data_IF_558514866238
#
_entry.id   IF_558514866238
#
_cell.length_a   1.000
_cell.length_b   1.000
_cell.length_c   1.000
_cell.angle_alpha   90.00
_cell.angle_beta   90.00
_cell.angle_gamma   90.00
#
_symmetry.space_group_name_H-M   'P 1'
#
loop_
_entity.id
_entity.type
_entity.pdbx_description
1 polymer ?
#
# COMPACT_ATOMS: atom_id res chain seq x y z
N UNK A 1 -33.71 -0.73 -6.94
CA UNK A 1 -33.70 -1.66 -7.19
C UNK A 1 -32.21 -1.99 -7.04
N UNK A 2 -31.89 -2.85 -6.54
CA UNK A 2 -30.29 -4.14 -6.45
C UNK A 2 -29.79 -4.33 -7.42
N UNK A 3 -30.22 -4.02 -8.69
CA UNK A 3 -29.67 -4.60 -9.80
C UNK A 3 -29.46 -2.59 -10.77
N UNK A 4 -28.51 -3.14 -11.55
CA UNK A 4 -28.36 -2.32 -12.63
C UNK A 4 -29.69 -1.92 -13.72
N UNK A 5 -29.28 -1.20 -15.22
CA UNK A 5 -30.79 -1.44 -15.77
C UNK A 5 -31.22 -2.11 -17.20
N UNK A 6 -29.77 -2.82 -16.82
CA UNK A 6 -29.91 -4.49 -17.39
C UNK A 6 -30.36 -5.60 -16.75
N UNK A 7 -30.69 -5.71 -15.50
CA UNK A 7 -31.21 -6.63 -14.81
C UNK A 7 -29.90 -7.24 -14.04
N UNK A 8 -28.69 -6.67 -14.20
CA UNK A 8 -27.23 -7.59 -13.73
C UNK A 8 -27.19 -6.56 -11.95
N UNK A 9 -26.71 -7.28 -11.31
CA UNK A 9 -26.24 -7.28 -10.11
C UNK A 9 -25.05 -6.92 -10.05
N UNK A 10 -24.07 -5.49 -10.00
CA UNK A 10 -23.26 -5.21 -10.11
C UNK A 10 -22.08 -6.11 -9.08
N UNK A 11 -22.64 -6.28 -7.60
CA UNK A 11 -21.74 -6.97 -6.84
C UNK A 11 -21.43 -8.25 -7.17
N UNK A 12 -21.75 -9.10 -8.59
CA UNK A 12 -21.67 -10.09 -8.96
C UNK A 12 -20.59 -10.39 -10.35
N UNK A 13 -20.38 -8.73 -10.34
CA UNK A 13 -20.06 -8.80 -12.04
C UNK A 13 -18.32 -8.18 -11.80
N UNK A 14 -17.96 -8.45 -11.13
CA UNK A 14 -16.05 -8.31 -10.86
C UNK A 14 -15.28 -9.66 -11.00
N UNK A 15 -14.43 -9.27 -11.55
CA UNK A 15 -13.33 -10.47 -11.75
C UNK A 15 -13.23 -10.72 -10.60
N UNK A 16 -13.75 -12.56 -10.03
CA UNK A 16 -13.52 -13.09 -8.91
C UNK A 16 -12.22 -14.15 -8.99
N UNK A 17 -11.56 -14.12 -7.44
CA UNK A 17 -10.01 -15.16 -7.45
C UNK A 17 -10.33 -16.30 -7.75
N UNK A 18 -11.37 -17.20 -7.43
CA UNK A 18 -11.88 -18.43 -7.63
C UNK A 18 -12.26 -18.26 -9.18
N UNK A 19 -13.15 -18.04 -9.36
CA UNK A 19 -14.26 -18.02 -10.44
C UNK A 19 -14.06 -17.58 -11.48
N UNK A 20 -13.06 -16.56 -11.21
CA UNK A 20 -12.06 -16.17 -13.10
C UNK A 20 -13.19 -14.50 -13.35
N UNK A 21 -13.06 -14.51 -14.75
CA UNK A 21 -13.37 -12.66 -15.20
C UNK A 21 -14.85 -12.58 -15.36
N UNK A 22 -15.91 -13.32 -15.27
CA UNK A 22 -16.89 -13.27 -15.39
C UNK A 22 -17.61 -14.49 -14.58
N UNK A 23 -17.84 -14.52 -13.67
CA UNK A 23 -18.13 -15.50 -12.33
C UNK A 23 -20.25 -15.26 -12.40
N UNK A 24 -20.65 -14.47 -12.61
CA UNK A 24 -21.57 -14.04 -13.43
C UNK A 24 -22.67 -14.78 -14.60
N UNK A 25 -21.56 -15.04 -15.60
CA UNK A 25 -21.64 -15.29 -16.54
C UNK A 25 -22.32 -14.39 -17.46
N UNK A 26 -22.10 -13.21 -17.06
CA UNK A 26 -22.28 -11.79 -17.72
C UNK A 26 -21.61 -10.98 -18.41
N UNK A 27 -21.13 -10.37 -19.35
CA UNK A 27 -20.47 -9.19 -20.18
C UNK A 27 -20.42 -8.04 -18.85
N UNK A 28 -18.75 -7.63 -18.27
CA UNK A 28 -18.84 -6.43 -17.35
C UNK A 28 -19.75 -5.14 -17.96
N UNK A 29 -20.31 -4.96 -17.02
CA UNK A 29 -21.37 -3.63 -17.00
C UNK A 29 -20.37 -2.16 -17.13
N UNK A 30 -21.50 -1.60 -17.86
CA UNK A 30 -20.53 -0.13 -17.74
C UNK A 30 -20.26 0.33 -16.68
N UNK A 31 -21.27 0.33 -15.66
CA UNK A 31 -20.50 0.48 -13.92
C UNK A 31 -19.94 -0.01 -12.91
N UNK A 32 -19.47 -1.71 -13.83
CA UNK A 32 -18.49 -2.17 -13.03
C UNK A 32 -17.19 -1.44 -13.77
N UNK A 33 -16.90 -1.15 -14.87
CA UNK A 33 -15.75 -1.05 -16.39
C UNK A 33 -15.21 0.54 -15.59
N UNK A 34 -16.56 1.20 -15.48
CA UNK A 34 -15.91 2.64 -15.05
C UNK A 34 -15.55 2.77 -13.66
N UNK A 35 -15.92 1.80 -12.76
CA UNK A 35 -14.84 1.46 -11.44
C UNK A 35 -13.76 0.49 -11.20
N UNK A 36 -13.56 0.01 -12.06
CA UNK A 36 -12.53 -0.70 -12.39
C UNK A 36 -11.38 0.03 -12.74
N UNK A 37 -11.62 1.07 -13.93
CA UNK A 37 -10.88 1.72 -14.42
C UNK A 37 -10.57 2.92 -13.46
N UNK A 38 -11.35 2.99 -12.68
CA UNK A 38 -10.85 4.03 -11.69
C UNK A 38 -9.95 3.42 -10.77
N UNK A 39 -10.30 2.25 -10.10
CA UNK A 39 -9.31 1.14 -9.67
C UNK A 39 -7.35 1.24 -10.35
N UNK A 40 -7.99 1.17 -11.59
CA UNK A 40 -6.54 0.91 -12.30
C UNK A 40 -5.52 2.56 -12.40
N UNK A 41 -6.46 3.49 -12.23
CA UNK A 41 -5.82 4.71 -12.54
C UNK A 41 -5.33 5.37 -11.09
N UNK A 42 -5.94 5.15 -9.56
CA UNK A 42 -5.85 5.38 -8.57
C UNK A 42 -5.49 4.36 -7.60
N UNK A 43 -4.23 4.41 -7.36
CA UNK A 43 -3.85 2.99 -6.48
C UNK A 43 -4.56 3.01 -4.67
N UNK A 44 -5.55 3.08 -4.33
CA UNK A 44 -6.07 2.88 -3.33
C UNK A 44 -5.44 1.91 -2.69
N UNK A 45 -5.05 2.70 -1.41
CA UNK A 45 -4.65 1.47 -0.63
C UNK A 45 -5.64 1.04 0.65
N UNK A 46 -6.60 1.53 0.68
CA UNK A 46 -7.69 1.10 1.96
C UNK A 46 -9.30 1.91 1.29
N UNK A 47 -10.02 0.64 1.43
CA UNK A 47 -11.34 1.53 0.85
C UNK A 47 -12.42 0.77 1.72
N UNK A 48 -13.79 0.86 1.95
CA UNK A 48 -14.92 0.33 2.24
C UNK A 48 -16.10 0.75 1.23
N UNK A 49 -17.24 0.22 1.21
CA UNK A 49 -18.15 0.13 0.57
C UNK A 49 -19.22 -0.36 1.47
N UNK A 50 -20.56 0.71 0.82
CA UNK A 50 -21.56 0.64 1.67
C UNK A 50 -22.69 -0.84 1.67
N UNK A 51 -23.05 -1.36 2.18
CA UNK A 51 -24.72 -2.24 1.59
C UNK A 51 -25.46 -1.73 2.74
N UNK A 52 -26.69 -2.45 2.46
CA UNK A 52 -28.40 -2.81 3.29
C UNK A 52 -28.74 -4.14 3.27
N UNK A 53 -29.35 -4.66 4.25
CA UNK A 53 -30.11 -5.67 4.22
C UNK A 53 -29.73 -6.64 5.77
N UNK A 54 -28.26 -6.14 6.28
CA UNK A 54 -28.06 -6.81 7.56
C UNK A 54 -27.10 -5.62 8.09
N UNK A 55 -26.56 -5.70 9.33
CA UNK A 55 -25.93 -4.78 10.79
C UNK A 55 -24.34 -5.35 10.80
N UNK A 56 -23.39 -5.12 9.93
CA UNK A 56 -22.44 -5.76 10.06
C UNK A 56 -20.86 -5.43 9.18
N UNK A 57 -20.21 -5.31 9.90
CA UNK A 57 -18.21 -5.42 9.34
C UNK A 57 -18.36 -6.11 8.73
N UNK A 58 -18.26 -6.42 7.26
CA UNK A 58 -17.79 -8.03 6.76
C UNK A 58 -16.49 -7.47 6.06
N UNK A 59 -15.54 -8.39 6.36
CA UNK A 59 -14.09 -8.54 5.52
C UNK A 59 -13.79 -9.46 4.74
N UNK A 60 -13.01 -9.55 3.67
CA UNK A 60 -12.80 -10.77 2.95
C UNK A 60 -11.76 -12.22 3.37
N UNK A 61 -12.53 -12.99 3.01
CA UNK A 61 -12.84 -13.07 1.22
C UNK A 61 -14.37 -14.25 1.56
N UNK A 62 -15.20 -13.38 0.13
CA UNK A 62 -16.07 -13.67 0.10
C UNK A 62 -16.68 -15.32 -0.54
N UNK A 63 -15.47 -15.10 -1.63
CA UNK A 63 -15.57 -16.43 -2.16
C UNK A 63 -14.94 -17.75 -1.68
N UNK A 64 -14.34 -17.87 -0.94
CA UNK A 64 -13.62 -18.91 -0.52
C UNK A 64 -13.36 -18.60 0.69
N UNK A 65 -13.31 -20.01 1.62
CA UNK A 65 -13.17 -20.66 3.29
C UNK A 65 -11.96 -20.10 3.37
N UNK A 66 -10.65 -19.70 2.64
CA UNK A 66 -9.83 -19.29 2.64
C UNK A 66 -9.48 -17.94 4.19
N UNK A 67 -8.76 -17.92 4.98
CA UNK A 67 -9.08 -16.65 5.79
C UNK A 67 -7.91 -15.83 4.69
N UNK A 68 -7.53 -14.68 4.99
CA UNK A 68 -6.49 -13.95 4.29
C UNK A 68 -5.29 -14.09 5.29
N UNK A 69 -3.94 -13.84 4.75
CA UNK A 69 -2.96 -13.20 5.65
C UNK A 69 -3.26 -12.47 6.58
N UNK A 70 -3.84 -11.49 6.58
CA UNK A 70 -4.08 -10.48 7.37
C UNK A 70 -5.04 -10.60 8.62
N UNK A 71 -5.87 -11.99 8.81
CA UNK A 71 -7.15 -12.08 9.18
C UNK A 71 -7.14 -11.34 10.45
N UNK A 72 -6.19 -11.78 11.77
CA UNK A 72 -6.19 -11.08 12.70
C UNK A 72 -6.65 -9.81 12.85
N UNK A 73 -5.54 -8.92 11.62
CA UNK A 73 -5.83 -7.36 11.33
C UNK A 73 -7.09 -7.00 11.30
N UNK A 74 -7.98 -7.67 10.01
CA UNK A 74 -9.33 -7.66 9.81
C UNK A 74 -10.48 -7.81 11.17
N UNK A 75 -9.65 -8.73 11.83
CA UNK A 75 -10.98 -8.92 13.28
C UNK A 75 -10.53 -7.45 14.45
N UNK A 76 -9.31 -7.32 14.25
CA UNK A 76 -9.22 -6.21 14.95
C UNK A 76 -9.79 -4.75 14.32
N UNK A 77 -9.87 -4.75 12.96
CA UNK A 77 -10.27 -3.71 12.53
C UNK A 77 -12.11 -3.25 12.43
N UNK A 78 -12.53 -4.55 12.16
CA UNK A 78 -14.06 -5.16 12.66
C UNK A 78 -14.52 -4.64 14.32
N UNK A 79 -14.08 -5.17 15.31
CA UNK A 79 -14.09 -5.44 16.35
C UNK A 79 -14.08 -3.79 16.75
N UNK A 80 -13.09 -3.07 16.39
CA UNK A 80 -12.88 -1.20 16.42
C UNK A 80 -14.05 -0.74 16.17
N UNK A 81 -14.52 -0.96 14.66
CA UNK A 81 -15.61 -0.35 14.19
C UNK A 81 -16.98 -0.50 15.01
N UNK A 82 -16.96 -2.04 14.92
CA UNK A 82 -18.60 -2.59 15.95
C UNK A 82 -18.64 -1.80 17.08
N UNK A 83 -17.38 -1.96 18.24
CA UNK A 83 -17.19 -1.48 19.31
C UNK A 83 -17.54 0.10 19.49
N UNK A 84 -17.18 0.71 18.50
CA UNK A 84 -17.57 2.70 18.45
C UNK A 84 -18.77 2.29 17.84
N UNK A 85 -19.28 2.07 16.86
CA UNK A 85 -20.57 2.08 16.59
C UNK A 85 -21.61 1.81 17.83
N UNK A 86 -21.40 0.64 18.95
CA UNK A 86 -22.16 0.35 20.17
C UNK A 86 -21.85 1.05 21.38
N UNK A 87 -20.75 2.10 21.42
CA UNK A 87 -20.77 3.57 21.93
C UNK A 87 -21.77 4.63 21.76
N UNK A 88 -22.03 4.73 20.69
CA UNK A 88 -23.28 5.48 20.09
C UNK A 88 -24.55 5.35 19.63
N UNK A 89 -24.86 4.30 19.05
CA UNK A 89 -26.30 3.52 19.07
C UNK A 89 -27.41 2.92 19.74
N UNK A 90 -28.22 2.68 19.45
CA UNK A 90 -28.93 1.99 20.52
C UNK A 90 -28.87 0.46 20.94
N UNK A 91 -28.99 0.40 22.04
CA UNK A 91 -28.89 -1.19 22.08
C UNK A 91 -29.38 -2.21 21.39
N UNK A 92 -28.46 -3.46 21.00
CA UNK A 92 -29.11 -4.14 19.55
C UNK A 92 -28.80 -3.59 18.13
N UNK A 93 -28.49 -2.10 18.14
CA UNK A 93 -27.92 -2.08 16.38
C UNK A 93 -26.34 -2.62 16.44
N UNK A 94 -26.31 -3.29 14.66
CA UNK A 94 -24.69 -3.42 14.70
C UNK A 94 -23.99 -4.85 15.66
N UNK A 95 -25.08 -5.64 15.77
CA UNK A 95 -24.49 -6.91 16.98
C UNK A 95 -25.12 -8.24 16.29
N UNK A 96 -25.18 -8.00 14.85
CA UNK A 96 -25.50 -9.57 14.02
C UNK A 96 -24.30 -10.11 13.79
N UNK A 97 -24.01 -11.37 13.36
CA UNK A 97 -22.68 -12.20 13.79
C UNK A 97 -21.62 -11.39 14.41
N UNK A 98 -21.14 -12.48 15.18
CA UNK A 98 -19.97 -12.38 16.26
C UNK A 98 -19.94 -10.92 16.81
N UNK A 99 -21.18 -10.32 16.88
CA UNK A 99 -21.13 -8.90 17.64
C UNK A 99 -20.68 -7.69 16.81
N UNK A 100 -21.18 -7.79 15.41
CA UNK A 100 -21.19 -6.90 14.09
C UNK A 100 -20.08 -7.29 13.42
N UNK A 101 -19.40 -8.32 13.65
CA UNK A 101 -18.21 -8.41 12.66
C UNK A 101 -17.89 -9.85 11.93
N UNK A 102 -18.06 -10.31 10.81
CA UNK A 102 -17.73 -11.42 10.04
C UNK A 102 -17.01 -11.39 9.23
N UNK A 103 -16.43 -12.53 9.06
CA UNK A 103 -15.81 -12.99 7.51
C UNK A 103 -16.85 -12.97 6.71
N UNK A 104 -16.02 -12.80 5.02
CA UNK A 104 -17.57 -13.00 4.12
C UNK A 104 -18.02 -14.61 3.97
N UNK A 105 -16.86 -15.75 3.44
CA UNK A 105 -17.31 -16.77 3.44
C UNK A 105 -18.24 -17.38 4.67
N UNK A 106 -17.98 -17.02 5.81
CA UNK A 106 -18.49 -17.76 7.39
C UNK A 106 -20.11 -17.15 7.01
N UNK A 107 -20.16 -15.79 6.41
CA UNK A 107 -21.75 -15.36 6.38
C UNK A 107 -22.03 -15.98 5.07
N UNK A 108 -21.87 -16.01 4.13
CA UNK A 108 -22.24 -16.58 2.86
C UNK A 108 -21.44 -16.50 1.65
N UNK A 109 -21.42 -16.83 1.02
CA UNK A 109 -20.58 -17.08 -0.85
C UNK A 109 -21.13 -16.77 -1.51
N UNK A 110 -19.97 -15.38 -1.64
CA UNK A 110 -20.18 -14.23 -2.63
C UNK A 110 -19.57 -14.38 -4.09
N UNK A 111 -19.48 -14.33 -5.15
CA UNK A 111 -18.95 -14.45 -6.33
C UNK A 111 -18.92 -13.37 -7.24
N UNK A 112 -17.64 -13.01 -7.38
CA UNK A 112 -17.42 -11.39 -8.33
C UNK A 112 -18.07 -10.14 -7.56
N UNK A 113 -17.69 -10.35 -6.25
CA UNK A 113 -17.41 -9.22 -5.24
C UNK A 113 -17.08 -8.13 -5.53
N UNK A 114 -17.04 -7.00 -5.27
CA UNK A 114 -16.51 -5.70 -5.31
C UNK A 114 -15.29 -5.98 -4.08
N UNK A 115 -16.27 -6.19 -3.15
CA UNK A 115 -14.30 -6.36 -2.11
C UNK A 115 -13.44 -7.64 -2.23
N UNK A 116 -13.78 -8.27 -2.82
CA UNK A 116 -12.64 -9.39 -3.18
C UNK A 116 -12.00 -8.61 -4.66
N UNK A 117 -12.56 -8.24 -5.08
CA UNK A 117 -11.99 -7.83 -6.63
C UNK A 117 -10.52 -6.46 -5.92
N UNK A 118 -11.33 -6.02 -5.20
CA UNK A 118 -10.40 -4.46 -4.61
C UNK A 118 -9.45 -5.16 -3.58
N UNK A 119 -9.54 -6.06 -2.66
CA UNK A 119 -8.58 -7.15 -2.35
C UNK A 119 -7.19 -8.13 -3.12
N UNK A 120 -8.17 -8.97 -3.88
CA UNK A 120 -6.93 -9.53 -4.80
C UNK A 120 -6.44 -8.95 -5.60
N UNK A 121 -7.17 -8.01 -6.79
CA UNK A 121 -6.74 -7.80 -7.77
C UNK A 121 -5.79 -6.36 -8.15
N UNK A 122 -6.78 -5.47 -6.87
CA UNK A 122 -6.07 -4.18 -6.27
C UNK A 122 -5.20 -4.15 -5.43
N UNK A 123 -5.16 -4.84 -4.68
CA UNK A 123 -4.47 -4.71 -3.40
C UNK A 123 -4.60 -3.90 -2.50
N UNK A 124 -5.89 -3.70 -2.48
CA UNK A 124 -6.63 -2.79 -1.68
C UNK A 124 -7.19 -3.34 -0.51
N UNK A 125 -7.18 -2.78 0.81
CA UNK A 125 -7.69 -3.39 1.95
C UNK A 125 -9.38 -2.95 1.82
N UNK A 126 -10.26 -3.47 1.24
CA UNK A 126 -11.86 -2.99 1.37
C UNK A 126 -12.14 -3.94 2.30
N UNK A 127 -13.57 -3.15 2.58
CA UNK A 127 -14.02 -3.78 3.63
C UNK A 127 -16.14 -3.69 3.13
N UNK A 128 -16.70 -4.39 3.51
CA UNK A 128 -18.41 -4.17 2.98
C UNK A 128 -18.86 -4.13 4.62
N UNK A 129 -19.33 -2.72 4.77
CA UNK A 129 -19.96 -2.25 5.73
C UNK A 129 -21.41 -2.35 5.51
N UNK A 130 -21.95 -3.07 6.12
CA UNK A 130 -23.88 -3.39 5.74
C UNK A 130 -24.74 -2.46 7.07
N UNK A 131 -24.85 -1.68 6.83
CA UNK A 131 -25.35 -0.33 7.62
C UNK A 131 -27.13 -0.16 8.23
N UNK A 132 -27.53 -1.61 7.73
CA UNK A 132 -28.86 -1.26 7.60
C UNK A 132 -29.81 -2.87 8.03
N UNK A 133 -30.49 -3.31 8.87
CA UNK A 133 -31.63 -4.61 8.38
C UNK A 133 -32.28 -4.20 7.48
N UNK A 134 -32.80 -3.72 7.26
CA UNK A 134 -33.66 -2.55 5.99
C UNK A 134 -33.08 -2.31 4.52
N UNK A 135 -33.36 -3.29 3.25
CA UNK A 135 -32.36 -2.74 2.13
C UNK A 135 -32.90 -1.42 1.74
N UNK A 136 -34.00 -1.23 2.13
CA UNK A 136 -34.44 0.29 1.37
C UNK A 136 -34.74 1.30 3.05
N UNK A 137 -34.07 1.64 3.45
CA UNK A 137 -34.46 2.62 5.11
C UNK A 137 -35.09 3.93 4.76
N UNK A 138 -36.15 3.69 5.40
CA UNK A 138 -36.92 5.29 5.12
C UNK A 138 -35.56 6.67 5.55
N UNK A 139 -36.03 7.68 4.48
CA UNK A 139 -34.83 8.72 4.40
C UNK A 139 -34.94 9.14 5.82
N UNK A 140 -35.90 8.94 6.60
CA UNK A 140 -36.08 9.72 7.77
C UNK A 140 -34.86 9.28 9.19
N UNK A 141 -34.59 7.83 8.74
CA UNK A 141 -33.94 7.27 9.70
C UNK A 141 -32.16 7.46 8.99
N UNK A 142 -32.02 8.17 8.16
CA UNK A 142 -30.85 8.28 7.57
C UNK A 142 -29.68 8.94 8.39
N UNK A 143 -30.23 10.60 8.90
CA UNK A 143 -29.51 10.76 10.15
C UNK A 143 -29.04 10.05 10.98
N UNK A 144 -29.61 9.23 11.82
CA UNK A 144 -29.90 8.24 12.85
C UNK A 144 -28.11 7.01 12.48
N UNK A 145 -28.58 6.66 11.38
CA UNK A 145 -26.93 5.65 10.91
C UNK A 145 -26.16 6.50 10.63
N UNK A 146 -26.51 7.95 10.24
CA UNK A 146 -25.39 8.69 10.49
C UNK A 146 -24.44 8.82 11.64
N UNK A 147 -25.10 9.06 12.50
CA UNK A 147 -24.71 9.59 13.93
C UNK A 147 -24.12 8.38 14.89
N UNK A 148 -24.82 7.20 14.25
CA UNK A 148 -24.57 5.65 15.13
C UNK A 148 -22.85 5.49 14.10
N UNK A 149 -22.29 5.87 13.06
CA UNK A 149 -21.89 5.38 12.15
C UNK A 149 -20.60 6.07 12.23
N UNK A 150 -20.56 7.89 12.13
CA UNK A 150 -19.06 8.54 11.62
C UNK A 150 -18.16 8.61 12.72
N UNK A 151 -18.25 8.23 14.02
CA UNK A 151 -17.04 7.97 14.56
C UNK A 151 -16.26 6.70 14.38
N UNK A 152 -16.97 5.32 13.79
CA UNK A 152 -16.28 4.16 13.94
C UNK A 152 -16.02 4.55 11.88
N UNK A 153 -16.50 5.33 11.00
CA UNK A 153 -16.14 5.74 9.98
C UNK A 153 -14.92 6.32 10.04
N UNK A 154 -14.87 7.60 10.83
CA UNK A 154 -13.31 8.16 10.96
C UNK A 154 -12.45 7.27 11.58
N UNK A 155 -12.59 6.33 12.63
CA UNK A 155 -11.66 5.22 13.08
C UNK A 155 -11.10 4.70 11.79
N UNK A 156 -11.75 3.92 11.20
CA UNK A 156 -11.51 3.96 9.64
C UNK A 156 -10.78 3.93 8.66
N UNK A 157 -10.67 5.47 8.88
CA UNK A 157 -9.99 5.91 7.72
C UNK A 157 -8.60 6.08 8.58
N UNK A 158 -8.75 6.57 10.14
CA UNK A 158 -7.01 6.79 10.69
C UNK A 158 -6.50 5.47 10.47
N UNK A 159 -7.21 4.36 10.27
CA UNK A 159 -6.17 3.42 10.35
C UNK A 159 -5.00 3.66 8.64
N UNK A 160 -6.02 4.10 7.88
CA UNK A 160 -4.66 4.33 6.26
C UNK A 160 -3.87 4.80 7.64
N UNK A 161 -3.44 5.32 8.14
CA UNK A 161 -1.93 5.91 8.91
C UNK A 161 -1.27 5.10 9.90
N UNK A 162 -1.46 4.53 10.08
CA UNK A 162 -0.96 2.72 10.61
C UNK A 162 -0.43 1.73 10.07
N UNK A 163 0.67 1.07 10.32
CA UNK A 163 1.13 -0.08 9.93
C UNK A 163 2.71 0.37 9.30
N UNK A 164 3.46 -0.34 8.23
CA UNK A 164 4.07 0.27 7.47
C UNK A 164 4.00 0.98 6.30
N UNK A 165 5.02 1.98 5.93
CA UNK A 165 5.13 2.51 4.69
C UNK A 165 6.80 3.38 4.77
N UNK A 166 6.70 4.24 3.46
CA UNK A 166 7.79 4.22 3.07
C UNK A 166 7.99 4.75 1.49
N UNK A 167 9.31 5.19 1.33
CA UNK A 167 9.46 5.44 -0.29
C UNK A 167 10.74 4.32 -0.60
N UNK A 168 10.50 3.44 -1.69
CA UNK A 168 11.54 2.69 -2.61
C UNK A 168 12.10 3.20 -3.56
N UNK A 169 13.36 3.84 -3.58
CA UNK A 169 13.79 4.22 -4.53
C UNK A 169 15.25 3.46 -5.33
N UNK A 170 16.02 3.54 -6.51
CA UNK A 170 17.20 3.18 -6.74
C UNK A 170 18.11 4.19 -5.84
N UNK A 171 18.97 3.02 -5.47
CA UNK A 171 20.63 3.48 -4.44
C UNK A 171 20.94 4.22 -5.20
N UNK A 172 21.20 4.46 -6.73
CA UNK A 172 22.34 4.79 -7.21
C UNK A 172 21.79 6.63 -7.70
N UNK A 173 20.02 6.31 -8.23
CA UNK A 173 19.88 7.65 -9.35
C UNK A 173 18.90 8.37 -8.22
N UNK A 174 18.32 7.61 -7.26
CA UNK A 174 17.28 8.07 -6.50
C UNK A 174 15.92 7.78 -6.89
N UNK A 175 15.49 7.86 -8.16
CA UNK A 175 14.58 7.48 -8.63
C UNK A 175 13.31 6.59 -8.54
N UNK A 176 12.00 6.85 -8.13
CA UNK A 176 11.20 5.89 -7.22
C UNK A 176 10.84 4.57 -8.23
N UNK A 177 10.57 3.81 -7.95
CA UNK A 177 10.81 2.03 -7.90
C UNK A 177 9.00 1.76 -8.19
N UNK A 178 8.91 0.94 -8.85
CA UNK A 178 8.02 0.01 -8.38
C UNK A 178 8.12 -0.84 -7.80
N UNK A 179 7.83 -1.41 -6.98
CA UNK A 179 8.76 -2.73 -5.99
C UNK A 179 7.48 -3.44 -5.12
N UNK A 180 7.76 -4.71 -5.34
CA UNK A 180 6.69 -5.17 -4.32
C UNK A 180 7.75 -5.95 -3.19
N UNK A 181 6.43 -5.29 -1.82
CA UNK A 181 6.45 -5.49 0.02
C UNK A 181 5.90 -6.26 -0.28
N UNK A 182 6.40 -7.67 0.58
CA UNK A 182 6.11 -8.75 0.71
C UNK A 182 6.43 -9.22 2.41
N UNK A 183 5.99 -10.01 3.33
CA UNK A 183 6.58 -10.81 4.40
C UNK A 183 6.64 -12.20 4.01
N UNK A 184 7.55 -12.43 4.46
CA UNK A 184 8.23 -13.82 4.35
C UNK A 184 7.47 -14.57 5.62
N UNK A 185 7.00 -16.15 4.81
CA UNK A 185 6.07 -17.11 5.60
C UNK A 185 4.77 -16.92 5.80
N UNK A 186 4.17 -15.41 5.37
CA UNK A 186 3.05 -14.84 6.28
C UNK A 186 1.97 -14.24 4.95
N UNK A 187 2.60 -13.94 3.75
CA UNK A 187 1.81 -13.40 2.65
C UNK A 187 1.57 -14.46 1.86
N UNK A 188 0.10 -14.21 1.42
CA UNK A 188 -0.67 -15.64 0.19
C UNK A 188 -1.67 -14.65 -0.07
N UNK A 189 -2.16 -15.20 -1.29
CA UNK A 189 -3.64 -14.65 -1.95
C UNK A 189 -3.40 -13.02 -2.05
N UNK A 190 -2.39 -12.48 -3.02
CA UNK A 190 -2.43 -11.25 -2.85
C UNK A 190 -2.31 -10.38 -1.61
N UNK A 191 -1.96 -10.61 -0.57
CA UNK A 191 -1.55 -9.71 0.64
C UNK A 191 -0.74 -8.90 0.63
N UNK A 192 0.52 -9.27 -0.40
CA UNK A 192 1.28 -8.11 -1.11
C UNK A 192 0.99 -6.99 -1.28
N UNK A 193 1.55 -6.01 -1.30
CA UNK A 193 1.08 -4.76 -1.43
C UNK A 193 2.56 -4.15 -2.53
N UNK A 194 2.51 -3.27 -3.80
CA UNK A 194 3.51 -2.51 -4.34
C UNK A 194 3.68 -0.98 -4.13
N UNK A 195 4.85 -0.40 -3.83
CA UNK A 195 5.20 1.03 -4.17
C UNK A 195 4.08 1.22 -5.68
N UNK A 196 4.04 2.81 -5.40
CA UNK A 196 3.19 3.40 -6.56
C UNK A 196 4.20 4.08 -7.05
N UNK A 197 4.48 4.21 -8.48
CA UNK A 197 4.96 5.52 -9.08
C UNK A 197 3.55 6.76 -9.55
N UNK A 198 4.35 8.12 -9.33
CA UNK A 198 5.86 8.65 -9.74
C UNK A 198 6.74 8.54 -8.50
N UNK A 199 5.94 8.57 -7.17
CA UNK A 199 6.45 8.70 -5.48
C UNK A 199 7.44 7.46 -5.29
N UNK A 200 6.94 6.22 -5.62
CA UNK A 200 7.51 5.12 -4.83
C UNK A 200 7.20 4.76 -3.91
N UNK A 201 5.95 5.40 -3.12
CA UNK A 201 5.30 5.08 -1.77
C UNK A 201 4.71 3.62 -1.72
N UNK A 202 4.99 3.20 -0.63
CA UNK A 202 3.66 2.13 -0.33
C UNK A 202 3.46 1.99 0.82
N UNK A 203 2.50 1.20 1.48
CA UNK A 203 1.54 1.13 2.43
C UNK A 203 1.06 -0.36 2.99
N UNK A 204 1.58 -0.81 4.11
CA UNK A 204 1.75 -2.51 4.30
C UNK A 204 0.65 -2.15 5.90
N UNK A 205 -0.82 -2.59 5.75
CA UNK A 205 -0.93 -2.36 7.36
C UNK A 205 -1.33 -4.30 7.40
N UNK A 206 -1.32 -4.11 8.62
CA UNK A 206 -0.52 -5.37 9.51
C UNK A 206 -0.61 -5.14 11.19
N UNK A 207 -0.82 -6.00 11.62
CA UNK A 207 -1.11 -6.25 13.21
C UNK A 207 0.42 -5.77 13.76
N UNK A 208 0.34 -5.71 14.95
CA UNK A 208 1.44 -5.94 16.03
C UNK A 208 2.67 -6.84 15.87
N UNK A 209 3.61 -6.72 15.91
CA UNK A 209 4.70 -7.99 15.70
C UNK A 209 5.95 -7.29 15.33
N UNK A 210 6.68 -8.17 15.01
CA UNK A 210 8.18 -8.54 14.33
C UNK A 210 8.09 -9.34 12.92
N UNK A 211 8.49 -8.52 11.78
CA UNK A 211 7.88 -9.62 10.33
C UNK A 211 8.66 -8.74 9.77
N UNK A 212 9.93 -10.29 8.71
CA UNK A 212 10.77 -9.74 7.98
C UNK A 212 9.81 -9.62 6.78
N UNK A 213 10.23 -8.46 6.13
CA UNK A 213 9.72 -7.48 4.88
C UNK A 213 10.94 -8.01 3.92
N UNK A 214 10.18 -8.53 3.09
CA UNK A 214 11.08 -8.29 1.65
C UNK A 214 11.02 -7.29 0.32
N UNK A 215 11.92 -6.47 0.15
CA UNK A 215 11.72 -5.25 -0.95
C UNK A 215 11.67 -6.32 -2.58
N UNK A 216 11.37 -6.12 -3.65
CA UNK A 216 11.57 -6.97 -4.57
C UNK A 216 11.49 -5.73 -5.71
N UNK A 217 12.09 -5.88 -6.43
CA UNK A 217 11.98 -4.86 -7.95
C UNK A 217 12.70 -5.70 -8.49
N UNK A 218 12.54 -5.75 -10.53
CA UNK A 218 12.87 -6.49 -11.58
C UNK A 218 13.87 -4.97 -12.06
N UNK A 219 15.09 -6.20 -12.25
CA UNK A 219 16.70 -5.34 -12.22
C UNK A 219 17.30 -5.16 -11.27
N UNK A 220 16.96 -5.38 -10.13
CA UNK A 220 17.52 -5.06 -8.63
C UNK A 220 17.64 -6.19 -7.54
N UNK A 221 18.73 -5.43 -6.50
CA UNK A 221 18.67 -6.93 -6.02
C UNK A 221 17.61 -6.50 -4.63
N UNK A 222 17.00 -8.30 -4.38
CA UNK A 222 16.06 -8.02 -3.34
C UNK A 222 16.73 -7.63 -2.01
N UNK A 223 16.06 -6.68 -0.97
CA UNK A 223 16.44 -6.18 0.17
C UNK A 223 14.93 -6.94 1.18
N UNK A 224 15.59 -7.52 2.21
CA UNK A 224 15.06 -8.10 3.58
C UNK A 224 15.40 -7.28 4.74
N UNK A 225 14.37 -7.28 5.69
CA UNK A 225 14.93 -6.14 6.53
C UNK A 225 13.51 -6.45 7.60
N UNK A 226 14.00 -6.94 9.03
CA UNK A 226 13.34 -6.97 9.83
C UNK A 226 12.50 -5.43 10.40
N UNK A 227 11.89 -5.60 11.10
CA UNK A 227 10.65 -4.70 11.20
C UNK A 227 9.89 -4.61 11.89
N UNK A 228 9.39 -3.75 13.72
CA UNK A 228 8.94 -4.28 14.27
C UNK A 228 7.44 -2.99 14.34
N UNK A 229 6.32 -3.76 14.24
CA UNK A 229 5.11 -2.66 14.04
C UNK A 229 3.90 -3.04 15.50
N UNK A 230 4.00 -1.76 15.36
CA UNK A 230 3.06 -1.76 16.70
C UNK A 230 1.59 -1.11 16.40
N UNK A 231 0.64 -1.90 17.50
CA UNK A 231 -0.75 -1.15 17.15
C UNK A 231 -0.93 0.12 16.94
N UNK A 232 -1.94 1.01 16.43
CA UNK A 232 -2.10 1.99 15.76
C UNK A 232 -1.06 3.32 16.20
N UNK A 233 -0.02 3.11 15.23
CA UNK A 233 0.99 3.91 15.24
C UNK A 233 1.45 3.44 13.47
N UNK A 234 2.38 4.70 13.10
CA UNK A 234 3.19 4.66 12.04
C UNK A 234 4.72 4.02 12.11
N UNK A 235 4.96 3.18 11.35
CA UNK A 235 6.31 2.84 10.76
C UNK A 235 6.94 3.20 9.60
N UNK A 236 7.71 3.83 9.74
CA UNK A 236 8.44 4.87 8.60
C UNK A 236 9.59 3.95 8.41
N UNK A 237 9.90 2.89 7.07
CA UNK A 237 11.21 2.71 6.34
C UNK A 237 11.22 3.21 4.81
N UNK A 238 12.03 3.89 4.91
CA UNK A 238 12.63 4.44 3.00
C UNK A 238 13.20 3.04 2.76
N UNK A 239 13.76 2.73 1.52
CA UNK A 239 14.28 1.21 0.71
C UNK A 239 14.85 1.66 -0.35
N UNK A 240 16.07 1.85 -0.37
CA UNK A 240 17.12 2.14 -1.36
C UNK A 240 17.39 0.70 -1.94
N UNK A 241 17.29 0.02 -3.14
CA UNK A 241 17.64 -1.04 -4.06
C UNK A 241 18.39 -0.99 -4.99
N UNK A 242 19.83 -2.09 -4.84
CA UNK A 242 20.80 -1.85 -6.21
C UNK A 242 20.29 -2.51 -7.14
N UNK A 243 20.44 -1.59 -8.09
CA UNK A 243 20.56 -2.66 -9.84
C UNK A 243 21.16 -3.44 -9.56
N UNK A 244 20.96 -4.84 -10.61
CA UNK A 244 22.12 -5.67 -10.54
C UNK A 244 22.94 -5.62 -11.67
N UNK A 245 22.71 -4.86 -12.41
CA UNK A 245 23.59 -4.66 -13.79
C UNK A 245 24.93 -3.40 -13.05
N UNK A 246 25.01 -3.30 -11.20
CA UNK A 246 25.83 -2.38 -10.73
C UNK A 246 26.96 -3.13 -10.81
N UNK A 247 27.55 -3.82 -11.84
CA UNK A 247 29.56 -3.82 -11.42
C UNK A 247 29.84 -2.50 -11.33
N UNK A 248 29.79 -2.89 -10.20
CA UNK A 248 30.62 -0.98 -9.28
C UNK A 248 32.20 -1.18 -10.44
N UNK A 249 32.41 -0.42 -11.08
CA UNK A 249 33.37 -0.21 -11.67
C UNK A 249 33.82 0.26 -10.38
N UNK A 250 34.51 -0.33 -9.96
CA UNK A 250 35.55 -0.17 -9.09
C UNK A 250 36.72 0.47 -10.10
N UNK A 251 36.45 1.64 -10.89
CA UNK A 251 37.43 2.24 -11.40
C UNK A 251 38.74 2.18 -10.44
N UNK A 252 39.52 1.38 -10.52
CA UNK A 252 40.84 1.74 -9.86
C UNK A 252 41.28 3.12 -9.54
N UNK A 253 41.53 3.96 -8.60
CA UNK A 253 41.84 5.25 -8.90
C UNK A 253 42.89 4.77 -9.41
N UNK A 254 42.85 4.90 -11.00
CA UNK A 254 43.91 5.22 -11.58
C UNK A 254 44.54 6.87 -10.43
N UNK A 255 45.74 6.56 -10.00
CA UNK A 255 46.35 7.43 -9.18
C UNK A 255 46.72 8.60 -10.36
N UNK A 256 45.67 9.67 -11.11
CA UNK A 256 45.73 10.06 -11.92
C UNK A 256 47.15 10.74 -12.03
N UNK A 257 48.42 10.58 -12.77
CA UNK A 257 49.79 10.83 -12.67
C UNK A 257 49.77 12.11 -13.37
N UNK A 258 49.98 12.81 -12.12
CA UNK A 258 50.24 14.61 -12.10
C UNK A 258 51.56 14.75 -13.12
N UNK A 259 51.27 15.17 -13.57
CA UNK A 259 52.54 15.76 -15.17
C UNK A 259 52.90 17.29 -14.67
N UNK A 260 52.09 18.49 -14.00
CA UNK A 260 52.32 19.22 -13.38
C UNK A 260 51.39 20.12 -12.60
N UNK A 261 52.67 21.14 -11.77
CA UNK A 261 51.39 21.61 -11.34
C UNK A 261 52.15 23.47 -11.07
N UNK A 262 51.20 24.33 -11.47
CA UNK A 262 51.05 25.56 -11.37
C UNK A 262 50.22 26.79 -10.26
N UNK A 263 50.87 27.56 -9.95
CA UNK A 263 50.69 28.90 -9.35
C UNK A 263 49.32 29.27 -10.71
N UNK A 264 48.63 30.24 -9.89
CA UNK A 264 47.01 31.13 -10.90
C UNK A 264 47.88 31.52 -11.88
N UNK A 265 49.07 32.54 -11.72
CA UNK A 265 50.33 32.62 -12.67
C UNK A 265 51.01 31.93 -13.69
N UNK A 266 50.71 31.10 -13.55
CA UNK A 266 51.36 29.88 -14.39
C UNK A 266 52.71 29.42 -14.57
N UNK A 267 53.11 29.73 -12.67
CA UNK A 267 54.37 29.37 -12.69
C UNK A 267 54.40 28.43 -11.82
N UNK A 268 55.99 27.55 -12.29
CA UNK A 268 56.39 26.23 -11.61
C UNK A 268 56.67 26.52 -9.99
N UNK A 269 56.54 25.44 -9.27
CA UNK A 269 57.07 25.61 -8.04
C UNK A 269 56.81 26.75 -7.29
N UNK A 270 55.84 27.66 -7.24
CA UNK A 270 55.26 28.73 -6.32
C UNK A 270 54.48 28.38 -4.95
N UNK A 271 55.32 28.99 -3.62
CA UNK A 271 54.98 28.82 -2.71
C UNK A 271 53.28 29.63 -2.18
N UNK A 272 52.93 29.86 -3.57
CA UNK A 272 51.09 30.36 -3.48
C UNK A 272 50.08 29.53 -2.95
N UNK A 273 49.17 29.75 -1.79
CA UNK A 273 48.00 29.02 -1.42
C UNK A 273 47.11 28.31 -2.56
N UNK A 274 47.34 28.70 -4.15
CA UNK A 274 46.26 28.32 -5.23
C UNK A 274 47.21 27.77 -6.06
N UNK A 275 47.10 26.45 -6.14
CA UNK A 275 47.49 25.72 -7.12
C UNK A 275 46.67 25.30 -8.29
N UNK A 276 47.27 24.64 -9.51
CA UNK A 276 46.44 24.36 -10.35
C UNK A 276 47.60 22.77 -10.76
N UNK A 277 46.38 21.98 -10.66
CA UNK A 277 47.23 20.06 -10.90
C UNK A 277 46.85 20.00 -12.14
N UNK A 278 47.67 19.83 -13.16
CA UNK A 278 46.81 18.95 -14.26
C UNK A 278 48.03 17.72 -14.78
N UNK A 279 46.29 16.72 -15.00
CA UNK A 279 46.95 15.09 -15.35
C UNK A 279 47.02 14.58 -16.77
N UNK A 280 47.53 13.37 -16.53
CA UNK A 280 48.07 12.97 -17.69
C UNK A 280 46.60 12.81 -18.70
N UNK A 281 45.50 12.67 -18.38
CA UNK A 281 44.33 12.48 -18.99
C UNK A 281 43.95 14.06 -19.44
N UNK A 282 44.47 15.45 -18.96
CA UNK A 282 44.12 16.70 -19.47
C UNK A 282 42.99 16.95 -18.85
N UNK A 283 42.83 16.28 -17.86
CA UNK A 283 41.60 16.85 -16.36
C UNK A 283 42.51 17.84 -15.27
N UNK A 284 41.82 19.19 -14.92
CA UNK A 284 42.45 19.80 -14.21
C UNK A 284 42.13 19.67 -12.74
N UNK A 285 42.79 20.24 -11.81
CA UNK A 285 42.39 20.49 -9.81
C UNK A 285 42.78 21.27 -9.69
N UNK A 286 42.06 22.73 -9.02
CA UNK A 286 42.27 23.86 -8.48
C UNK A 286 42.16 23.66 -7.04
N UNK A 287 43.55 23.39 -6.29
CA UNK A 287 43.96 23.32 -4.66
C UNK A 287 43.98 24.72 -4.03
N UNK A 288 43.05 24.80 -2.99
CA UNK A 288 43.24 26.03 -2.37
C UNK A 288 43.66 25.81 -0.88
N UNK A 289 45.58 25.74 -0.22
CA UNK A 289 45.42 25.29 1.02
C UNK A 289 45.32 26.86 1.88
N UNK A 290 44.27 26.61 3.08
CA UNK A 290 43.60 27.68 3.83
C UNK A 290 44.75 26.66 5.03
N UNK A 291 45.45 27.97 5.27
CA UNK A 291 46.12 27.76 6.49
C UNK A 291 45.37 28.27 7.93
N UNK A 292 44.98 27.28 8.59
CA UNK A 292 44.29 27.71 10.06
C UNK A 292 45.48 28.07 10.85
N UNK A 293 45.51 29.15 10.49
CA UNK A 293 46.76 29.33 11.93
C UNK A 293 45.67 29.53 13.36
#
# INVERSE_FOLDING_TARGET
TRNNANWIDLNRNYPDPQDGQHPDGNSWQEETLIFMNLADSIPFSMSCNFHTGAEVFNYPWDTWSNLTADDSWWQELGAMYADTVHQYSNAGYFNYLNNGVTNGWDWYEVDGGRQDFMNYFKLCRESTIELSNTKIPNPTTLPGFWNDNKSSLINYIKQSLYGLRGIITDSITGQPLKARVEIFGHDYDSSHVYSNLPVGNYHRYIDQGNYLFNFSCSGYQSKSVDVAINNSSTTILDVQLIPNSYVGIIQPISQKKLINEFDILGRKGSLNNIKVKIFKDGSTKKIININQN
#
